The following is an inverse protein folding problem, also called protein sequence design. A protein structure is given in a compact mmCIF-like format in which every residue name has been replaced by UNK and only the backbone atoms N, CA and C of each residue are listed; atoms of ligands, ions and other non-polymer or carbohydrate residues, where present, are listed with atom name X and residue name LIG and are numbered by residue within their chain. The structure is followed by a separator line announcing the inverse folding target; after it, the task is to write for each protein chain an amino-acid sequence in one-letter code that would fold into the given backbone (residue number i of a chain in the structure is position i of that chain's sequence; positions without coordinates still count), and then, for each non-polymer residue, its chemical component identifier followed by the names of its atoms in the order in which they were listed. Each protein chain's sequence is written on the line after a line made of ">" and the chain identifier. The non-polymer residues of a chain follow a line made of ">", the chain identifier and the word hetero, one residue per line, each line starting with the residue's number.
data_IF_937696682178
#
_entry.id   IF_937696682178
#
_cell.length_a   1.000
_cell.length_b   1.000
_cell.length_c   1.000
_cell.angle_alpha   90.00
_cell.angle_beta   90.00
_cell.angle_gamma   90.00
#
_symmetry.space_group_name_H-M   'P 1'
#
loop_
_entity.id
_entity.type
_entity.pdbx_description
1 polymer ?
#
# COMPACT_ATOMS: atom_id res chain seq x y z
N UNK A 1 1.23 19.01 48.21
CA UNK A 1 2.45 18.64 47.49
C UNK A 1 2.80 17.91 46.62
N UNK A 2 2.78 15.93 47.74
CA UNK A 2 2.88 14.88 47.18
C UNK A 2 2.14 14.58 46.04
N UNK A 3 0.34 14.74 46.09
CA UNK A 3 -0.67 14.28 45.16
C UNK A 3 -0.36 15.70 44.33
N UNK A 4 -0.18 16.66 44.27
CA UNK A 4 0.10 17.86 43.07
C UNK A 4 1.71 17.16 41.68
N UNK A 5 2.21 16.59 42.42
CA UNK A 5 3.62 16.26 41.63
C UNK A 5 2.96 15.15 40.63
N UNK A 6 2.09 14.37 41.46
CA UNK A 6 2.00 12.97 41.01
C UNK A 6 0.56 13.29 39.83
N UNK A 7 0.01 14.07 39.86
CA UNK A 7 -1.03 14.90 38.58
C UNK A 7 -0.15 15.52 38.20
N UNK A 8 0.62 16.51 37.80
CA UNK A 8 1.81 17.36 36.82
C UNK A 8 2.65 16.12 36.43
N UNK A 9 2.52 14.81 36.89
CA UNK A 9 3.42 13.84 36.30
C UNK A 9 2.39 13.34 35.32
N UNK A 10 1.29 12.71 35.67
CA UNK A 10 0.45 11.92 35.17
C UNK A 10 0.20 12.89 33.54
N UNK A 11 0.18 14.24 33.38
CA UNK A 11 -0.61 14.90 32.59
C UNK A 11 0.65 14.85 31.34
N UNK A 12 1.92 14.48 31.85
CA UNK A 12 3.04 14.56 30.70
C UNK A 12 2.92 13.13 29.88
N UNK A 13 2.21 12.43 29.86
CA UNK A 13 1.66 11.05 29.45
C UNK A 13 1.46 11.19 28.26
N UNK A 14 0.34 11.99 27.64
CA UNK A 14 -0.32 12.38 26.70
C UNK A 14 0.60 12.50 25.34
N UNK A 15 2.10 13.48 25.91
CA UNK A 15 2.80 13.83 25.33
C UNK A 15 4.37 12.80 24.43
N UNK A 16 4.09 11.31 24.99
CA UNK A 16 4.68 10.63 24.53
C UNK A 16 4.14 9.18 23.93
N UNK A 17 2.68 9.75 22.88
CA UNK A 17 2.04 8.68 22.71
C UNK A 17 1.71 8.87 21.19
N UNK A 18 2.28 7.83 20.01
CA UNK A 18 2.54 8.02 18.98
C UNK A 18 1.18 7.44 18.11
N UNK A 19 0.42 8.06 17.43
CA UNK A 19 -0.88 7.79 16.76
C UNK A 19 -0.44 7.36 15.30
N UNK A 20 0.63 6.60 15.08
CA UNK A 20 1.05 6.97 13.27
C UNK A 20 0.04 5.58 12.77
N UNK A 21 -0.04 6.36 11.37
CA UNK A 21 -0.28 5.37 10.63
C UNK A 21 0.57 4.14 10.15
N UNK A 22 0.01 3.12 10.16
CA UNK A 22 1.10 2.19 9.34
C UNK A 22 0.47 1.76 8.12
N UNK A 23 1.91 1.75 7.36
CA UNK A 23 1.70 1.61 6.28
C UNK A 23 2.72 0.48 5.91
N UNK A 24 1.78 -0.68 6.12
CA UNK A 24 2.42 -1.90 5.94
C UNK A 24 2.91 -2.15 4.38
N UNK A 25 2.18 -1.75 3.24
CA UNK A 25 2.43 -1.94 2.05
C UNK A 25 3.09 -0.86 1.44
N UNK A 26 4.21 -1.22 0.79
CA UNK A 26 5.18 -0.15 0.53
C UNK A 26 5.19 -0.16 -1.13
N UNK A 27 5.45 0.88 -2.43
CA UNK A 27 4.71 0.75 -3.73
C UNK A 27 6.35 1.19 -3.96
N UNK A 28 7.21 -0.02 -5.16
CA UNK A 28 7.99 0.53 -6.08
C UNK A 28 7.61 0.57 -7.03
N UNK A 29 7.76 1.14 -8.38
CA UNK A 29 7.61 1.61 -9.43
C UNK A 29 8.83 1.29 -10.46
N UNK A 30 8.69 0.41 -11.54
CA UNK A 30 9.77 0.84 -12.57
C UNK A 30 9.33 0.59 -14.09
N UNK A 31 10.06 0.59 -15.13
CA UNK A 31 9.36 0.32 -16.47
C UNK A 31 10.79 0.14 -17.36
N UNK A 32 10.64 -0.60 -18.58
CA UNK A 32 11.31 -0.73 -19.37
C UNK A 32 10.84 -0.19 -20.80
N UNK A 33 11.46 0.34 -21.55
CA UNK A 33 10.71 0.48 -22.95
C UNK A 33 11.47 0.28 -23.84
N UNK A 34 10.68 0.02 -24.88
CA UNK A 34 11.23 -0.52 -26.06
C UNK A 34 10.35 0.01 -27.19
N UNK A 35 10.81 1.25 -27.83
CA UNK A 35 10.35 1.93 -28.94
C UNK A 35 9.54 2.60 -28.78
N UNK A 36 7.86 1.76 -29.17
CA UNK A 36 6.47 2.10 -28.69
C UNK A 36 5.83 1.41 -27.48
N UNK A 37 6.73 0.29 -27.30
CA UNK A 37 6.17 -0.73 -26.18
C UNK A 37 6.52 -0.20 -24.38
N UNK A 38 6.07 -0.09 -23.60
CA UNK A 38 6.84 -0.21 -22.19
C UNK A 38 5.57 -1.41 -21.55
N UNK A 39 6.95 -1.49 -20.88
CA UNK A 39 6.63 -2.88 -19.24
C UNK A 39 6.06 -2.11 -18.45
N UNK A 40 5.63 -1.68 -17.80
CA UNK A 40 5.27 -1.09 -16.28
C UNK A 40 5.38 -2.06 -15.55
N UNK A 41 6.12 -1.63 -13.93
CA UNK A 41 6.13 -3.01 -13.31
C UNK A 41 6.19 -2.06 -11.77
N UNK A 42 4.98 -2.86 -10.91
CA UNK A 42 4.25 -2.42 -9.98
C UNK A 42 4.83 -3.38 -8.99
N UNK A 43 6.07 -3.21 -8.04
CA UNK A 43 6.33 -3.84 -6.78
C UNK A 43 6.19 -3.68 -5.21
N UNK A 44 4.96 -4.52 -4.79
CA UNK A 44 4.36 -4.46 -4.10
C UNK A 44 5.36 -4.70 -2.33
N UNK A 45 5.79 -4.06 -1.32
CA UNK A 45 6.57 -4.48 -0.44
C UNK A 45 5.89 -4.79 0.50
N UNK A 46 5.61 -5.68 1.37
CA UNK A 46 4.72 -6.00 2.11
C UNK A 46 5.22 -6.87 3.14
N UNK A 47 4.98 -6.01 4.39
CA UNK A 47 6.22 -6.18 5.88
C UNK A 47 4.65 -7.73 6.40
N UNK A 48 5.82 -8.38 6.79
CA UNK A 48 5.69 -9.72 7.65
C UNK A 48 4.34 -9.56 8.55
N UNK A 49 3.32 -10.40 8.39
CA UNK A 49 1.48 -10.74 8.58
C UNK A 49 0.75 -10.35 7.79
N UNK A 50 1.30 -8.67 6.63
CA UNK A 50 -0.15 -8.68 5.83
C UNK A 50 -0.49 -9.09 4.83
N UNK A 51 -0.99 -8.74 4.18
CA UNK A 51 -1.59 -9.46 2.93
C UNK A 51 -2.12 -8.32 2.02
N UNK A 52 -1.74 -8.77 0.60
CA UNK A 52 -2.72 -7.59 -0.34
C UNK A 52 -3.38 -8.75 -1.11
N UNK A 53 -4.53 -8.18 -1.51
CA UNK A 53 -5.82 -8.77 -1.83
C UNK A 53 -5.12 -8.66 -3.72
N UNK A 54 -5.77 -9.78 -4.21
CA UNK A 54 -5.78 -10.22 -5.67
C UNK A 54 -6.16 -8.78 -6.03
N UNK A 55 -5.71 -8.76 -7.69
CA UNK A 55 -7.07 -7.73 -8.49
C UNK A 55 -7.73 -8.22 -8.85
N UNK A 56 -8.19 -9.48 -8.77
CA UNK A 56 -9.65 -10.45 -9.01
C UNK A 56 -9.92 -11.42 -7.92
N UNK A 57 -11.38 -10.55 -7.36
CA UNK A 57 -11.80 -11.25 -6.47
C UNK A 57 -13.40 -11.89 -6.96
N UNK A 58 -13.62 -12.32 -6.31
CA UNK A 58 -15.19 -13.03 -6.25
C UNK A 58 -16.02 -12.40 -5.96
N UNK A 59 -17.51 -12.55 -6.14
CA UNK A 59 -18.51 -11.23 -6.20
C UNK A 59 -18.75 -11.38 -4.28
N UNK A 60 -18.95 -10.36 -3.86
CA UNK A 60 -19.25 -10.05 -2.08
C UNK A 60 -18.06 -10.03 -1.39
N UNK A 61 -16.47 -10.22 -2.31
CA UNK A 61 -15.58 -10.11 -1.42
C UNK A 61 -15.03 -8.53 -1.34
N UNK A 62 -14.00 -8.23 -0.43
CA UNK A 62 -13.60 -6.83 -0.41
C UNK A 62 -13.08 -6.41 -1.90
N UNK A 63 -13.04 -5.19 -1.36
CA UNK A 63 -11.85 -4.04 -2.53
C UNK A 63 -10.99 -4.81 -3.44
N UNK A 64 -10.68 -5.02 -4.34
CA UNK A 64 -9.64 -5.69 -5.31
C UNK A 64 -8.50 -4.98 -5.37
N UNK A 65 -7.65 -5.29 -5.43
CA UNK A 65 -6.20 -4.19 -5.90
C UNK A 65 -6.42 -3.92 -6.83
N UNK A 66 -6.46 -2.66 -7.38
CA UNK A 66 -6.26 -1.59 -8.87
C UNK A 66 -5.21 -1.05 -9.41
N UNK A 67 -4.63 -1.21 -10.28
CA UNK A 67 -3.81 -0.33 -10.72
C UNK A 67 -4.50 1.16 -11.54
N UNK A 68 -4.23 2.11 -11.33
CA UNK A 68 -5.28 3.36 -12.23
C UNK A 68 -3.96 4.32 -12.67
N UNK A 69 -4.65 4.01 -13.80
CA UNK A 69 -3.71 5.19 -14.86
C UNK A 69 -4.76 7.01 -15.01
N UNK A 70 -3.71 7.59 -14.48
CA UNK A 70 -4.87 8.79 -14.37
C UNK A 70 -5.29 9.22 -16.07
N UNK A 71 -4.59 9.00 -17.16
CA UNK A 71 -5.10 9.05 -18.68
C UNK A 71 -4.74 7.91 -19.07
N UNK A 72 -5.85 7.37 -19.83
CA UNK A 72 -5.27 6.20 -20.69
C UNK A 72 -5.49 6.15 -21.85
N UNK A 73 -5.98 6.95 -22.29
CA UNK A 73 -6.15 7.85 -24.13
C UNK A 73 -5.03 7.89 -24.85
N UNK A 74 -3.85 7.47 -24.09
CA UNK A 74 -2.65 8.09 -25.54
C UNK A 74 -1.90 6.17 -25.54
N UNK A 75 -2.29 5.46 -25.03
CA UNK A 75 -1.57 4.01 -24.74
C UNK A 75 -2.51 3.02 -24.95
N UNK A 76 -2.58 1.98 -25.16
CA UNK A 76 -3.65 0.15 -25.42
C UNK A 76 -2.45 -0.41 -24.57
N UNK A 77 -3.41 -1.28 -23.96
CA UNK A 77 -3.12 -2.59 -23.13
C UNK A 77 -2.97 -4.03 -23.83
N UNK A 78 -1.67 -3.87 -24.44
CA UNK A 78 -0.95 -5.27 -25.53
C UNK A 78 -1.17 -6.55 -24.52
N UNK A 79 -1.00 -6.44 -23.17
CA UNK A 79 -1.33 -7.57 -22.42
C UNK A 79 -2.28 -7.73 -21.55
N UNK A 80 -2.86 -8.39 -20.30
CA UNK A 80 -3.33 -8.34 -19.05
C UNK A 80 -2.92 -7.83 -18.13
N UNK A 81 -2.71 -7.33 -16.84
CA UNK A 81 -1.72 -7.40 -15.66
C UNK A 81 -1.06 -8.78 -15.57
N UNK A 82 -0.35 -9.27 -15.90
CA UNK A 82 0.72 -10.09 -15.27
C UNK A 82 0.91 -10.10 -13.82
N UNK A 83 0.84 -11.11 -13.28
CA UNK A 83 1.00 -11.21 -11.13
C UNK A 83 2.00 -11.88 -10.77
N UNK A 84 3.41 -11.67 -10.05
CA UNK A 84 3.99 -12.56 -9.75
C UNK A 84 4.52 -11.98 -8.03
N UNK A 85 4.67 -12.95 -7.18
CA UNK A 85 4.42 -13.90 -7.16
C UNK A 85 2.84 -14.22 -7.58
N UNK A 86 2.40 -15.65 -7.93
CA UNK A 86 0.75 -15.69 -8.29
C UNK A 86 0.47 -15.85 -6.65
N UNK A 87 -1.07 -15.04 -6.41
CA UNK A 87 -1.72 -15.39 -5.03
C UNK A 87 -2.14 -16.42 -4.55
N UNK A 88 -1.77 -17.10 -3.32
CA UNK A 88 -2.00 -17.91 -2.64
C UNK A 88 -3.36 -18.31 -1.96
#
# INVERSE_FOLDING_TARGET
>A
MKNTVLISLFSLIPFFVDAQIIEPIKWSFDFNQEGNEAELVFTANIDDGWHLYDTQLPEGGPLPTRVVYSDSSLFEFISPLEKYPEPV
#
